data_IF_525966589745
#
_entry.id   IF_525966589745
#
_cell.length_a   1.000
_cell.length_b   1.000
_cell.length_c   1.000
_cell.angle_alpha   90.00
_cell.angle_beta   90.00
_cell.angle_gamma   90.00
#
_symmetry.space_group_name_H-M   'P 1'
#
loop_
_entity.id
_entity.type
_entity.pdbx_description
1 polymer ?
#
# COMPACT_ATOMS: atom_id res chain seq x y z
N UNK A 1 50.57 96.28 -51.17
CA UNK A 1 51.56 95.21 -50.64
C UNK A 1 51.21 94.41 -51.08
N UNK A 2 52.40 93.80 -52.15
CA UNK A 2 51.71 92.56 -53.26
C UNK A 2 51.83 91.38 -52.12
N UNK A 3 50.87 90.23 -52.47
CA UNK A 3 50.87 88.93 -52.46
C UNK A 3 51.81 88.30 -52.01
N UNK A 4 53.42 87.99 -52.77
CA UNK A 4 54.35 87.41 -52.46
C UNK A 4 54.65 87.78 -51.00
N UNK A 5 54.64 89.25 -50.61
CA UNK A 5 55.72 90.08 -49.27
C UNK A 5 54.59 89.41 -48.06
N UNK A 6 53.61 89.39 -48.45
CA UNK A 6 52.61 88.98 -47.35
C UNK A 6 52.56 87.22 -46.95
N UNK A 7 52.85 86.67 -48.15
CA UNK A 7 52.82 85.19 -48.03
C UNK A 7 54.27 84.99 -47.49
N UNK A 8 55.33 85.59 -47.81
CA UNK A 8 56.76 84.87 -47.27
C UNK A 8 56.62 85.18 -45.67
N UNK A 9 56.06 86.65 -45.30
CA UNK A 9 56.18 87.28 -43.67
C UNK A 9 55.09 85.90 -42.94
N UNK A 10 54.14 85.84 -43.48
CA UNK A 10 53.10 84.67 -42.71
C UNK A 10 53.10 83.48 -43.73
N UNK A 11 54.20 82.32 -43.95
CA UNK A 11 53.71 81.54 -44.92
C UNK A 11 53.70 79.87 -43.63
N UNK A 12 53.58 80.01 -42.18
CA UNK A 12 53.77 79.32 -41.34
C UNK A 12 51.90 79.38 -41.39
N UNK A 13 51.14 80.20 -41.70
CA UNK A 13 49.54 80.29 -41.65
C UNK A 13 48.70 79.12 -42.95
N UNK A 14 50.03 79.91 -44.31
CA UNK A 14 49.32 78.85 -45.09
C UNK A 14 49.85 77.45 -44.96
N UNK A 15 50.81 77.35 -44.24
CA UNK A 15 51.06 75.69 -44.33
C UNK A 15 49.97 75.16 -43.09
N UNK A 16 49.51 76.27 -42.00
CA UNK A 16 48.79 75.47 -41.14
C UNK A 16 47.03 75.35 -42.02
N UNK A 17 46.67 76.44 -42.31
CA UNK A 17 45.29 76.43 -43.41
C UNK A 17 45.44 74.67 -44.13
N UNK A 18 46.42 74.77 -45.00
CA UNK A 18 47.12 73.63 -45.97
C UNK A 18 46.79 72.11 -45.44
N UNK A 19 47.07 72.33 -43.80
CA UNK A 19 46.99 71.11 -42.65
C UNK A 19 45.65 71.28 -42.33
N UNK A 20 44.56 72.21 -41.70
CA UNK A 20 43.31 72.32 -41.60
C UNK A 20 42.57 71.85 -43.17
N UNK A 21 42.77 72.28 -43.99
CA UNK A 21 42.28 71.33 -45.15
C UNK A 21 42.31 70.14 -45.32
N UNK A 22 43.84 69.43 -45.35
CA UNK A 22 43.86 68.29 -45.50
C UNK A 22 43.55 67.71 -44.36
N UNK A 23 43.79 67.51 -42.96
CA UNK A 23 43.05 67.23 -42.09
C UNK A 23 41.36 66.74 -42.02
N UNK A 24 40.90 67.32 -42.43
CA UNK A 24 39.25 66.67 -42.48
C UNK A 24 38.73 65.86 -43.47
N UNK A 25 39.13 65.69 -44.56
CA UNK A 25 39.19 65.00 -45.35
C UNK A 25 39.80 63.67 -45.00
N UNK A 26 40.93 63.36 -44.22
CA UNK A 26 42.12 62.35 -43.98
C UNK A 26 41.35 62.25 -42.63
N UNK A 27 40.63 63.29 -42.02
CA UNK A 27 39.89 62.73 -40.60
C UNK A 27 38.40 61.68 -41.00
N UNK A 28 37.84 62.14 -42.05
CA UNK A 28 36.65 61.42 -42.52
C UNK A 28 37.02 60.26 -42.83
N UNK A 29 38.17 59.90 -43.85
CA UNK A 29 39.07 58.78 -44.18
C UNK A 29 38.73 57.34 -42.79
N UNK A 30 39.68 58.29 -41.61
CA UNK A 30 40.08 57.25 -40.94
C UNK A 30 38.48 57.05 -39.87
N UNK A 31 37.72 58.17 -39.75
CA UNK A 31 36.34 58.04 -39.09
C UNK A 31 35.95 56.39 -39.74
N UNK A 32 35.34 56.94 -40.81
CA UNK A 32 34.12 56.13 -42.02
C UNK A 32 35.11 54.58 -41.57
N UNK A 33 36.80 54.46 -41.71
CA UNK A 33 37.36 53.31 -41.75
C UNK A 33 37.05 52.50 -40.18
N UNK A 34 37.38 53.40 -39.35
CA UNK A 34 37.07 53.13 -38.05
C UNK A 34 35.47 52.72 -37.58
N UNK A 35 34.64 53.24 -37.95
CA UNK A 35 33.09 52.87 -37.73
C UNK A 35 32.76 51.11 -38.78
N UNK A 36 33.50 51.35 -39.90
CA UNK A 36 33.24 49.80 -41.05
C UNK A 36 34.09 48.78 -39.62
N UNK A 37 34.71 48.98 -39.21
CA UNK A 37 35.70 47.85 -38.34
C UNK A 37 34.98 48.01 -37.04
N UNK A 38 34.79 48.51 -36.29
CA UNK A 38 33.42 48.37 -35.82
C UNK A 38 32.51 47.65 -35.62
N UNK A 39 31.96 48.26 -36.79
CA UNK A 39 30.59 47.36 -37.16
C UNK A 39 30.88 45.91 -37.73
N UNK A 40 31.69 45.49 -38.50
CA UNK A 40 32.50 44.75 -38.33
C UNK A 40 32.39 43.82 -37.40
N UNK A 41 33.53 44.35 -36.48
CA UNK A 41 34.44 43.30 -35.02
C UNK A 41 32.75 43.48 -34.50
N UNK A 42 31.80 44.22 -34.51
CA UNK A 42 30.27 43.73 -33.65
C UNK A 42 29.81 42.45 -33.96
N UNK A 43 29.78 42.93 -35.71
CA UNK A 43 29.07 41.91 -36.19
C UNK A 43 29.60 40.37 -35.92
N UNK A 44 30.85 39.93 -35.95
CA UNK A 44 31.99 39.15 -36.20
C UNK A 44 31.88 38.22 -34.85
N UNK A 45 31.80 39.33 -33.77
CA UNK A 45 31.52 38.89 -31.97
C UNK A 45 29.95 38.57 -31.95
N UNK A 46 29.23 39.08 -32.66
CA UNK A 46 27.68 38.68 -32.88
C UNK A 46 27.26 36.85 -33.40
N UNK A 47 28.08 37.10 -34.42
CA UNK A 47 27.86 35.73 -35.18
C UNK A 47 28.83 34.63 -34.66
N UNK A 48 29.97 34.94 -34.17
CA UNK A 48 30.52 33.79 -33.29
C UNK A 48 29.81 33.51 -32.29
N UNK A 49 28.93 34.45 -31.30
CA UNK A 49 28.05 34.12 -29.77
C UNK A 49 26.89 33.12 -30.67
N UNK A 50 26.52 33.85 -31.53
CA UNK A 50 25.24 33.21 -31.93
C UNK A 50 26.08 31.69 -32.52
N UNK A 51 26.87 31.29 -33.24
CA UNK A 51 27.42 30.44 -33.79
C UNK A 51 28.14 29.01 -32.43
N UNK A 52 28.68 29.98 -31.09
CA UNK A 52 28.63 28.95 -29.63
C UNK A 52 27.26 28.52 -29.55
N UNK A 53 26.36 29.75 -29.23
CA UNK A 53 25.05 29.34 -29.03
C UNK A 53 23.97 28.03 -29.57
N UNK A 54 24.13 28.64 -31.37
CA UNK A 54 24.18 27.33 -31.99
C UNK A 54 24.58 25.55 -31.85
N UNK A 55 25.85 25.75 -31.26
CA UNK A 55 26.27 24.61 -30.84
C UNK A 55 26.25 24.33 -29.68
N UNK A 56 25.66 24.61 -28.66
CA UNK A 56 24.85 24.46 -27.59
C UNK A 56 23.62 23.45 -28.04
N UNK A 57 24.04 21.79 -27.95
CA UNK A 57 22.88 21.01 -28.28
C UNK A 57 22.54 20.82 -26.73
N UNK A 58 21.01 21.35 -26.88
CA UNK A 58 20.42 20.37 -25.14
C UNK A 58 19.86 19.23 -25.37
N UNK A 59 20.02 18.10 -24.55
CA UNK A 59 18.98 16.72 -24.48
C UNK A 59 17.38 16.91 -23.98
N UNK A 60 16.57 17.72 -24.67
CA UNK A 60 14.98 17.26 -24.24
C UNK A 60 14.83 15.36 -23.93
N UNK A 61 14.28 15.55 -22.60
CA UNK A 61 13.78 14.17 -22.19
C UNK A 61 12.43 14.18 -21.51
N UNK A 62 11.93 13.19 -22.06
CA UNK A 62 10.25 13.52 -21.27
C UNK A 62 10.15 11.66 -20.90
N UNK A 63 10.05 11.57 -19.54
CA UNK A 63 10.17 10.83 -18.50
C UNK A 63 9.10 9.62 -19.60
N UNK A 64 9.07 8.00 -19.18
CA UNK A 64 7.95 7.52 -19.79
C UNK A 64 7.38 7.14 -18.35
N UNK A 65 5.73 7.11 -18.64
CA UNK A 65 5.07 6.74 -17.00
C UNK A 65 4.53 5.07 -17.13
N UNK A 66 5.38 4.26 -18.81
CA UNK A 66 5.13 2.88 -18.41
C UNK A 66 6.41 2.27 -18.34
N UNK A 67 7.60 2.85 -18.31
CA UNK A 67 8.81 2.12 -18.62
C UNK A 67 10.27 3.12 -18.15
N UNK A 68 10.08 3.18 -16.84
CA UNK A 68 10.66 4.25 -16.19
C UNK A 68 12.44 4.24 -16.64
N UNK A 69 13.25 2.98 -16.67
CA UNK A 69 14.54 2.97 -16.99
C UNK A 69 14.47 2.94 -19.00
N UNK A 70 13.50 3.20 -19.60
CA UNK A 70 13.86 3.36 -20.61
C UNK A 70 13.04 5.02 -21.07
N UNK A 71 14.62 5.72 -21.44
CA UNK A 71 13.95 7.20 -21.59
C UNK A 71 12.88 7.30 -23.05
N UNK A 72 11.43 7.77 -22.75
CA UNK A 72 10.68 7.37 -23.86
C UNK A 72 10.84 8.25 -25.21
N UNK A 73 11.41 9.32 -24.71
CA UNK A 73 11.89 10.22 -25.79
C UNK A 73 12.66 10.94 -25.30
N UNK A 74 13.94 11.27 -26.66
CA UNK A 74 15.47 11.68 -26.23
C UNK A 74 15.35 13.00 -27.80
N UNK A 75 15.14 13.77 -27.48
CA UNK A 75 15.47 14.47 -28.85
C UNK A 75 16.09 15.58 -28.20
N UNK A 76 17.44 15.50 -28.83
CA UNK A 76 19.05 16.17 -29.59
C UNK A 76 18.82 17.67 -30.26
N UNK A 77 18.28 19.08 -29.62
CA UNK A 77 18.08 20.00 -30.70
C UNK A 77 18.71 20.86 -29.96
N UNK A 78 19.15 22.22 -30.91
CA UNK A 78 19.33 24.03 -30.08
C UNK A 78 18.63 24.04 -28.99
N UNK A 79 18.80 24.85 -28.22
CA UNK A 79 18.21 25.47 -26.83
C UNK A 79 16.95 26.57 -28.24
N UNK A 80 15.56 25.80 -27.43
CA UNK A 80 14.72 26.56 -28.20
C UNK A 80 13.22 26.91 -27.29
N UNK A 81 12.99 27.86 -26.78
CA UNK A 81 11.98 27.94 -25.60
C UNK A 81 10.93 27.95 -26.08
N UNK A 82 10.28 27.80 -27.23
CA UNK A 82 9.13 27.14 -27.57
C UNK A 82 8.81 25.56 -27.15
N UNK A 83 9.80 24.71 -27.42
CA UNK A 83 10.30 23.62 -27.06
C UNK A 83 10.15 23.39 -25.61
N UNK A 84 10.84 24.17 -25.05
CA UNK A 84 10.99 24.01 -23.79
C UNK A 84 10.09 23.79 -22.90
N UNK A 85 9.24 24.93 -23.57
CA UNK A 85 8.10 25.23 -22.91
C UNK A 85 6.89 23.82 -23.30
N UNK A 86 6.73 23.83 -24.43
CA UNK A 86 6.09 22.36 -24.66
C UNK A 86 6.62 21.45 -23.71
N UNK A 87 7.89 20.72 -23.50
CA UNK A 87 8.11 19.56 -22.69
C UNK A 87 7.93 20.09 -21.17
N UNK A 88 7.81 21.42 -20.81
CA UNK A 88 7.54 21.80 -19.68
C UNK A 88 6.23 21.38 -19.17
N UNK A 89 5.29 21.63 -19.92
CA UNK A 89 4.01 21.77 -20.21
C UNK A 89 3.82 19.98 -20.13
N UNK A 90 3.94 19.22 -20.93
CA UNK A 90 3.51 18.15 -20.90
C UNK A 90 4.71 17.35 -19.79
N UNK A 91 5.51 17.49 -19.14
CA UNK A 91 6.11 17.33 -17.95
C UNK A 91 5.26 16.96 -17.01
N UNK A 92 4.52 18.43 -16.59
CA UNK A 92 3.93 18.77 -15.82
C UNK A 92 2.52 18.08 -15.79
N UNK A 93 1.97 17.81 -16.97
CA UNK A 93 1.07 17.09 -17.10
C UNK A 93 1.06 15.33 -17.17
N UNK A 94 2.11 14.83 -17.57
CA UNK A 94 2.67 13.60 -16.80
C UNK A 94 2.61 13.23 -15.28
N UNK A 95 3.63 14.69 -14.61
CA UNK A 95 3.87 14.43 -13.16
C UNK A 95 2.45 14.36 -12.57
N UNK A 96 1.46 15.50 -13.24
CA UNK A 96 0.10 15.50 -12.43
C UNK A 96 -0.52 14.26 -12.27
N UNK A 97 -0.96 13.51 -13.37
CA UNK A 97 -1.20 12.44 -14.01
C UNK A 97 -0.24 11.10 -13.36
N UNK A 98 0.68 11.09 -13.00
CA UNK A 98 1.10 9.80 -12.25
C UNK A 98 1.30 9.98 -10.81
N UNK A 99 0.86 12.16 -10.10
CA UNK A 99 0.70 11.90 -8.89
C UNK A 99 -0.86 11.61 -8.55
N UNK A 100 -1.65 11.71 -9.41
CA UNK A 100 -3.08 10.91 -9.38
C UNK A 100 -3.23 9.10 -9.17
N UNK A 101 -2.20 8.84 -9.97
CA UNK A 101 -2.56 7.36 -9.47
C UNK A 101 -1.62 7.13 -8.14
N UNK A 102 -0.83 7.74 -7.94
CA UNK A 102 0.08 7.49 -6.81
C UNK A 102 -0.96 7.84 -5.64
N UNK A 103 -1.75 9.23 -5.96
CA UNK A 103 -3.20 9.35 -4.56
C UNK A 103 -4.39 8.13 -4.50
N UNK A 104 -4.60 7.46 -5.71
CA UNK A 104 -5.89 6.62 -6.17
C UNK A 104 -5.05 5.33 -4.89
N UNK A 105 -3.62 4.77 -5.79
CA UNK A 105 -3.62 4.13 -4.98
C UNK A 105 -3.41 3.91 -3.29
N UNK A 106 -2.91 5.17 -3.18
CA UNK A 106 -2.74 5.62 -1.34
C UNK A 106 -4.20 5.23 -0.82
N UNK A 107 -5.10 5.86 -1.57
CA UNK A 107 -6.83 5.43 -0.58
C UNK A 107 -7.13 4.54 -0.51
N UNK A 108 -6.85 3.49 -1.82
CA UNK A 108 -7.29 2.21 -2.09
C UNK A 108 -6.42 1.06 -1.02
N UNK A 109 -5.23 2.07 -0.72
CA UNK A 109 -4.68 0.88 0.45
C UNK A 109 -4.76 1.36 1.85
N UNK A 110 -5.22 2.80 2.29
CA UNK A 110 -5.73 3.07 2.99
C UNK A 110 -7.63 2.81 3.29
N UNK A 111 -7.78 2.40 2.57
CA UNK A 111 -9.46 1.61 2.68
C UNK A 111 -10.35 3.05 2.82
N UNK A 112 -11.28 2.65 2.00
CA UNK A 112 -12.75 4.29 2.46
C UNK A 112 -13.84 3.62 2.90
N UNK A 113 -14.82 4.59 3.29
CA UNK A 113 -16.17 4.30 3.59
C UNK A 113 -15.63 3.45 5.22
N UNK A 114 -16.12 2.24 5.28
CA UNK A 114 -16.43 1.29 6.43
C UNK A 114 -15.21 0.66 6.14
N UNK A 115 -14.12 0.26 5.44
CA UNK A 115 -13.08 -0.37 5.33
C UNK A 115 -11.77 0.75 5.48
N UNK A 116 -12.28 2.12 5.85
CA UNK A 116 -10.96 3.14 5.97
C UNK A 116 -10.06 2.46 7.29
N UNK A 117 -9.48 2.51 7.38
CA UNK A 117 -7.80 1.76 8.08
C UNK A 117 -7.58 2.78 9.08
N UNK A 118 -8.25 2.66 10.24
CA UNK A 118 -7.77 3.19 11.62
C UNK A 118 -6.93 2.37 12.85
N UNK A 119 -6.33 3.13 13.53
CA UNK A 119 -6.03 2.81 14.84
C UNK A 119 -7.34 2.15 15.38
N UNK A 120 -7.22 0.65 16.12
CA UNK A 120 -8.24 0.08 16.85
C UNK A 120 -8.64 1.46 17.95
N UNK A 121 -7.60 1.62 18.59
CA UNK A 121 -7.61 2.83 20.17
C UNK A 121 -6.98 4.24 19.40
N UNK A 122 -7.64 5.32 19.88
CA UNK A 122 -6.85 6.46 19.57
C UNK A 122 -5.76 6.96 21.10
N UNK A 123 -4.80 7.37 20.33
CA UNK A 123 -4.22 7.71 21.64
C UNK A 123 -2.84 6.84 22.13
N UNK A 124 -3.30 5.66 21.29
CA UNK A 124 -1.52 4.88 21.55
C UNK A 124 -0.61 5.34 20.13
N UNK A 125 -1.25 5.38 19.57
CA UNK A 125 -0.18 5.73 18.28
C UNK A 125 0.54 7.06 18.18
N UNK A 126 1.76 7.41 16.92
CA UNK A 126 2.54 6.86 16.72
C UNK A 126 3.08 6.73 17.84
N UNK A 127 2.83 7.20 19.21
CA UNK A 127 3.75 7.58 20.62
C UNK A 127 2.38 7.83 21.39
N UNK A 128 1.80 7.40 22.78
CA UNK A 128 1.23 7.24 23.89
C UNK A 128 1.07 8.67 24.26
N UNK A 129 -0.28 9.40 24.00
CA UNK A 129 -0.79 10.64 23.85
C UNK A 129 -0.27 11.35 25.50
N UNK A 130 -0.70 10.19 26.32
CA UNK A 130 -0.28 10.45 27.96
C UNK A 130 0.57 9.76 28.20
N UNK A 131 1.84 9.93 28.51
CA UNK A 131 2.69 8.95 29.37
C UNK A 131 2.53 8.69 30.40
N UNK A 132 1.46 9.18 31.45
CA UNK A 132 1.08 8.53 33.00
C UNK A 132 0.17 7.98 32.56
N UNK A 133 -0.63 7.34 31.75
CA UNK A 133 -1.81 6.69 31.45
C UNK A 133 -0.71 5.52 30.60
N UNK A 134 0.06 5.36 30.24
CA UNK A 134 0.61 4.10 29.63
C UNK A 134 0.24 3.04 29.35
N UNK A 135 0.18 2.56 31.21
CA UNK A 135 0.18 0.98 31.62
C UNK A 135 -1.17 0.60 31.22
N UNK A 136 -2.30 2.02 31.55
CA UNK A 136 -3.90 1.68 30.98
C UNK A 136 -4.07 1.63 30.07
N UNK A 137 -3.32 2.06 29.01
CA UNK A 137 -4.13 2.44 27.46
C UNK A 137 -2.91 0.98 27.05
N UNK A 138 -2.27 0.38 27.86
CA UNK A 138 -1.20 -0.66 27.14
C UNK A 138 -2.60 -2.17 27.39
N UNK A 139 -2.86 -1.84 28.72
CA UNK A 139 -4.15 -3.09 29.19
C UNK A 139 -5.18 -3.04 28.46
N UNK A 140 -6.05 -1.98 27.95
CA UNK A 140 -7.06 -1.53 27.46
C UNK A 140 -6.92 -1.91 25.80
N UNK A 141 -5.52 -1.72 25.31
CA UNK A 141 -5.52 -2.50 24.00
C UNK A 141 -5.32 -3.92 23.85
N UNK A 142 -4.87 -4.72 24.81
CA UNK A 142 -4.72 -6.01 25.07
C UNK A 142 -6.47 -6.51 25.61
N UNK A 143 -7.46 -5.77 25.83
CA UNK A 143 -8.58 -6.62 26.64
C UNK A 143 -9.38 -5.84 25.01
N UNK A 144 -9.36 -4.99 24.34
CA UNK A 144 -9.98 -4.90 22.86
C UNK A 144 -9.62 -5.66 21.77
N UNK A 145 -8.43 -6.12 21.36
CA UNK A 145 -7.77 -6.96 20.83
C UNK A 145 -8.60 -8.55 21.25
N UNK A 146 -8.52 -8.63 22.62
CA UNK A 146 -9.00 -10.07 22.84
C UNK A 146 -10.46 -10.25 22.78
N UNK A 147 -10.93 -9.26 23.29
CA UNK A 147 -11.92 -9.44 23.42
C UNK A 147 -13.28 -8.92 22.37
N UNK A 148 -13.36 -7.89 21.92
CA UNK A 148 -14.18 -7.00 21.09
C UNK A 148 -13.83 -6.89 19.97
N UNK A 149 -12.72 -6.89 19.03
CA UNK A 149 -12.31 -6.71 18.09
C UNK A 149 -12.40 -7.21 16.85
N UNK A 150 -12.29 -8.73 17.37
CA UNK A 150 -12.45 -9.81 16.18
C UNK A 150 -13.92 -10.22 16.48
N UNK A 151 -14.68 -10.29 17.45
CA UNK A 151 -16.15 -10.52 17.09
C UNK A 151 -16.74 -9.80 16.63
N UNK A 152 -16.27 -8.39 16.64
CA UNK A 152 -17.11 -7.13 16.05
C UNK A 152 -16.57 -7.23 14.66
N UNK A 153 -15.17 -7.76 14.07
CA UNK A 153 -15.10 -7.93 12.85
C UNK A 153 -15.71 -8.87 11.95
N UNK A 154 -15.78 -10.71 12.73
CA UNK A 154 -16.87 -11.40 11.99
C UNK A 154 -18.08 -10.93 12.02
N UNK A 155 -18.64 -10.20 12.78
CA UNK A 155 -20.07 -9.83 13.23
C UNK A 155 -20.35 -8.88 11.49
N UNK A 156 -19.62 -8.21 11.47
CA UNK A 156 -19.34 -7.35 10.32
C UNK A 156 -19.57 -7.96 8.97
N UNK A 157 -19.52 -8.63 8.69
CA UNK A 157 -18.73 -9.93 7.18
C UNK A 157 -20.33 -10.83 7.97
N UNK A 158 -20.84 -10.99 8.53
CA UNK A 158 -21.88 -11.82 8.73
C UNK A 158 -21.66 -13.48 8.55
N UNK A 159 -20.11 -13.76 9.99
CA UNK A 159 -19.59 -14.65 9.61
C UNK A 159 -20.25 -15.46 10.93
N UNK A 160 -19.61 -16.18 11.36
CA UNK A 160 -20.18 -17.34 12.83
C UNK A 160 -19.75 -18.65 12.76
N UNK A 161 -20.22 -19.12 13.93
CA UNK A 161 -19.95 -20.42 14.28
C UNK A 161 -21.06 -21.23 14.10
N UNK A 162 -20.89 -22.77 14.04
CA UNK A 162 -21.80 -23.63 13.35
C UNK A 162 -23.23 -23.63 15.13
N UNK A 163 -24.06 -23.90 14.69
CA UNK A 163 -24.86 -24.34 16.10
C UNK A 163 -24.37 -24.89 17.14
N UNK A 164 -24.28 -24.10 18.69
CA UNK A 164 -23.64 -24.90 19.42
C UNK A 164 -24.48 -26.05 19.79
N UNK A 165 -23.44 -27.22 19.75
CA UNK A 165 -23.61 -29.00 19.78
C UNK A 165 -24.43 -29.43 21.39
N UNK A 166 -24.22 -28.44 22.07
CA UNK A 166 -24.95 -28.78 23.59
C UNK A 166 -26.20 -28.46 23.65
N UNK A 167 -26.79 -26.95 22.98
CA UNK A 167 -28.08 -26.78 23.05
C UNK A 167 -28.74 -27.45 21.93
N UNK A 168 -28.22 -27.92 20.61
CA UNK A 168 -28.95 -28.62 20.36
C UNK A 168 -29.10 -30.37 20.66
N UNK A 169 -27.95 -30.69 21.16
CA UNK A 169 -28.37 -31.83 21.94
C UNK A 169 -29.71 -31.90 22.89
N UNK A 170 -29.78 -30.54 23.78
CA UNK A 170 -30.82 -30.65 24.26
C UNK A 170 -32.02 -30.18 23.93
N UNK A 171 -32.38 -29.38 22.66
CA UNK A 171 -33.34 -29.86 22.11
C UNK A 171 -33.96 -30.84 20.96
N UNK A 172 -33.37 -31.55 20.30
CA UNK A 172 -33.11 -32.72 20.15
C UNK A 172 -33.43 -33.99 21.05
N UNK A 173 -33.26 -33.91 22.22
CA UNK A 173 -33.44 -34.53 23.15
C UNK A 173 -35.21 -34.42 23.78
N UNK A 174 -35.25 -32.76 23.85
CA UNK A 174 -36.71 -32.63 24.23
C UNK A 174 -37.61 -33.02 23.12
N UNK A 175 -37.06 -33.05 21.39
CA UNK A 175 -37.98 -33.28 20.64
C UNK A 175 -38.13 -35.13 20.44
N UNK A 176 -37.34 -35.25 21.23
CA UNK A 176 -37.23 -37.09 21.05
C UNK A 176 -38.15 -37.54 22.02
N UNK A 177 -38.47 -36.87 23.22
CA UNK A 177 -39.22 -37.05 24.04
C UNK A 177 -40.81 -37.14 23.48
N UNK A 178 -40.72 -35.74 23.30
CA UNK A 178 -42.46 -35.13 23.02
C UNK A 178 -42.46 -36.08 21.85
N UNK A 179 -41.72 -36.75 20.50
CA UNK A 179 -42.01 -37.25 19.62
C UNK A 179 -42.57 -38.99 20.09
N UNK A 180 -41.62 -39.63 21.15
CA UNK A 180 -42.01 -40.90 21.49
C UNK A 180 -43.72 -40.69 22.29
N UNK A 181 -43.54 -39.69 23.48
CA UNK A 181 -44.96 -39.47 23.70
C UNK A 181 -45.84 -39.50 22.89
N UNK A 182 -46.02 -38.89 21.76
CA UNK A 182 -46.94 -38.84 20.63
C UNK A 182 -47.12 -40.35 20.22
N UNK A 183 -46.42 -41.07 19.82
CA UNK A 183 -46.15 -42.10 19.19
C UNK A 183 -46.75 -43.17 19.95
N UNK A 184 -46.51 -43.09 21.35
CA UNK A 184 -47.02 -44.42 22.33
C UNK A 184 -48.50 -43.85 22.36
N UNK A 185 -48.85 -42.19 22.41
CA UNK A 185 -50.31 -42.43 23.01
C UNK A 185 -51.39 -42.66 21.29
N UNK A 186 -50.83 -42.59 20.31
CA UNK A 186 -51.03 -42.82 19.01
C UNK A 186 -51.09 -44.24 18.63
N UNK A 187 -50.45 -45.36 19.42
CA UNK A 187 -50.38 -46.62 18.98
C UNK A 187 -50.78 -47.34 20.35
N UNK A 188 -51.29 -46.67 21.55
CA UNK A 188 -51.55 -47.49 22.51
C UNK A 188 -50.64 -48.15 23.05
N UNK A 189 -49.21 -48.67 22.57
CA UNK A 189 -48.49 -48.71 23.34
C UNK A 189 -47.31 -48.75 24.27
N UNK A 190 -46.96 -49.39 25.25
CA UNK A 190 -46.40 -48.72 26.07
C UNK A 190 -44.50 -49.02 25.47
N UNK A 191 -44.33 -49.73 24.41
CA UNK A 191 -43.18 -49.47 23.83
C UNK A 191 -42.87 -49.36 22.41
N UNK A 192 -41.87 -48.32 21.55
CA UNK A 192 -42.39 -48.53 20.20
C UNK A 192 -42.01 -50.02 19.65
N UNK A 193 -42.45 -50.09 18.52
CA UNK A 193 -42.23 -50.58 17.40
C UNK A 193 -40.53 -50.62 16.77
N UNK A 194 -40.02 -51.64 16.43
CA UNK A 194 -38.74 -51.45 15.45
C UNK A 194 -38.88 -50.12 14.60
N UNK A 195 -39.96 -50.46 13.69
CA UNK A 195 -40.10 -49.90 12.70
C UNK A 195 -40.47 -48.22 13.08
N UNK A 196 -41.25 -47.82 13.96
CA UNK A 196 -41.23 -46.51 14.60
C UNK A 196 -40.20 -46.03 15.29
N UNK A 197 -39.47 -46.41 15.58
CA UNK A 197 -37.95 -46.29 16.63
C UNK A 197 -37.35 -45.77 15.27
N UNK A 198 -37.03 -46.43 14.02
CA UNK A 198 -36.32 -45.97 12.89
C UNK A 198 -36.81 -44.75 12.36
N UNK A 199 -38.56 -44.56 12.11
CA UNK A 199 -38.75 -43.34 11.66
C UNK A 199 -38.54 -42.18 12.54
N UNK A 200 -38.81 -42.53 13.74
CA UNK A 200 -38.06 -41.34 14.77
C UNK A 200 -36.67 -40.81 14.56
N UNK A 201 -35.89 -42.06 14.71
CA UNK A 201 -34.51 -41.69 14.16
C UNK A 201 -34.15 -40.86 13.16
N UNK A 202 -35.09 -41.36 12.23
CA UNK A 202 -34.94 -40.14 10.08
C UNK A 202 -35.35 -38.78 10.59
N UNK A 203 -36.65 -38.64 11.69
CA UNK A 203 -37.10 -37.36 11.79
C UNK A 203 -36.36 -36.50 12.39
N UNK A 204 -35.92 -37.13 13.84
CA UNK A 204 -34.70 -36.58 14.52
C UNK A 204 -33.38 -36.00 13.53
N UNK A 205 -32.80 -37.02 12.54
CA UNK A 205 -32.07 -36.73 11.81
C UNK A 205 -32.28 -35.50 11.00
N UNK A 206 -33.50 -35.28 10.27
CA UNK A 206 -34.01 -34.47 9.48
C UNK A 206 -34.25 -33.08 9.94
N UNK A 207 -34.87 -32.61 11.47
CA UNK A 207 -34.32 -31.91 12.32
C UNK A 207 -33.09 -31.37 12.31
N UNK A 208 -31.92 -32.16 13.31
CA UNK A 208 -30.65 -31.78 13.23
C UNK A 208 -29.84 -31.26 11.91
N UNK A 209 -29.97 -31.63 10.57
CA UNK A 209 -29.89 -31.28 9.28
C UNK A 209 -30.91 -29.71 8.96
N UNK A 210 -31.70 -29.83 9.27
CA UNK A 210 -32.94 -28.84 9.32
C UNK A 210 -32.03 -27.39 10.16
N UNK A 211 -31.41 -27.85 11.36
CA UNK A 211 -30.90 -26.71 11.95
C UNK A 211 -29.93 -26.50 11.82
N UNK A 212 -28.93 -27.27 11.35
CA UNK A 212 -27.62 -27.06 10.72
C UNK A 212 -27.93 -26.18 9.05
N UNK A 213 -29.25 -26.45 8.62
CA UNK A 213 -29.46 -25.46 7.11
C UNK A 213 -29.63 -24.06 8.04
N UNK A 214 -30.86 -24.07 8.97
CA UNK A 214 -31.33 -22.92 9.56
C UNK A 214 -30.45 -21.95 9.41
N UNK A 215 -28.81 -22.32 10.36
CA UNK A 215 -27.62 -21.62 11.03
C UNK A 215 -27.13 -21.12 9.42
N UNK A 216 -26.58 -21.96 8.74
CA UNK A 216 -25.95 -21.60 7.39
C UNK A 216 -26.40 -20.57 6.70
N UNK A 217 -27.68 -20.56 6.86
CA UNK A 217 -28.72 -19.54 5.48
C UNK A 217 -28.63 -18.21 6.40
N UNK A 218 -28.19 -18.03 7.38
CA UNK A 218 -28.32 -16.39 8.20
C UNK A 218 -26.70 -16.30 7.93
N UNK A 219 -25.55 -17.00 7.67
CA UNK A 219 -24.33 -16.81 7.94
C UNK A 219 -24.04 -16.41 6.14
N UNK A 220 -22.96 -15.58 5.99
CA UNK A 220 -21.83 -15.70 4.63
C UNK A 220 -21.08 -16.56 4.34
N UNK A 221 -20.09 -17.03 5.86
CA UNK A 221 -19.44 -18.24 6.06
C UNK A 221 -18.90 -18.46 7.46
N UNK A 222 -18.58 -19.60 7.42
CA UNK A 222 -18.06 -19.92 9.03
C UNK A 222 -16.71 -19.44 9.39
N UNK A 223 -16.80 -18.89 10.70
CA UNK A 223 -15.30 -18.32 11.09
C UNK A 223 -15.35 -18.25 13.04
N UNK A 224 -14.72 -18.56 13.18
CA UNK A 224 -14.24 -18.31 14.72
C UNK A 224 -13.03 -17.68 14.93
N UNK A 225 -13.56 -16.41 15.97
CA UNK A 225 -12.41 -15.52 16.23
C UNK A 225 -10.89 -16.15 17.01
N UNK A 226 -11.19 -16.89 17.37
CA UNK A 226 -9.89 -17.83 17.68
C UNK A 226 -9.11 -18.48 17.09
N UNK A 227 -9.59 -18.72 15.77
CA UNK A 227 -8.78 -18.93 14.82
C UNK A 227 -8.04 -17.85 13.77
N UNK A 228 -8.61 -16.54 14.24
CA UNK A 228 -8.02 -15.73 13.47
C UNK A 228 -7.08 -14.99 14.19
N UNK A 229 -7.39 -14.79 15.37
CA UNK A 229 -7.02 -13.89 16.37
C UNK A 229 -5.07 -14.41 16.74
N UNK A 230 -4.36 -13.79 16.53
CA UNK A 230 -3.11 -14.29 17.08
C UNK A 230 -2.54 -13.65 18.20
N UNK A 231 -3.36 -13.14 18.98
CA UNK A 231 -3.28 -12.27 19.99
C UNK A 231 -2.81 -12.98 21.27
N UNK A 232 -1.26 -13.65 21.70
CA UNK A 232 -0.67 -14.19 22.60
C UNK A 232 -1.44 -14.05 23.64
N UNK A 233 -2.00 -15.09 24.62
CA UNK A 233 -2.58 -15.31 25.64
C UNK A 233 -1.31 -14.55 26.56
N UNK A 234 -1.51 -12.90 27.71
CA UNK A 234 -1.03 -12.19 28.11
C UNK A 234 -0.55 -12.97 29.08
N UNK A 235 0.90 -12.95 29.12
CA UNK A 235 2.02 -12.89 30.20
C UNK A 235 2.04 -11.92 31.29
N UNK A 236 3.12 -11.89 31.92
CA UNK A 236 3.14 -10.99 33.00
C UNK A 236 3.52 -9.80 32.66
N UNK A 237 4.39 -9.72 31.08
CA UNK A 237 4.72 -8.47 30.72
C UNK A 237 3.95 -7.83 29.84
N UNK A 238 3.85 -6.61 29.98
CA UNK A 238 2.91 -5.64 28.65
C UNK A 238 3.62 -6.06 27.59
N UNK A 239 3.07 -5.86 26.28
CA UNK A 239 3.67 -5.59 24.69
C UNK A 239 4.08 -4.21 25.01
N UNK A 240 5.17 -4.45 23.85
CA UNK A 240 5.84 -3.25 23.48
C UNK A 240 4.86 -2.17 22.71
N UNK A 241 5.09 -0.91 22.82
CA UNK A 241 4.42 -0.42 20.94
C UNK A 241 4.96 -0.94 20.11
N UNK A 242 6.19 -1.49 19.89
CA UNK A 242 6.04 -2.05 18.44
C UNK A 242 5.42 -3.45 18.19
N UNK A 243 5.14 -4.21 19.37
CA UNK A 243 4.15 -5.13 19.33
C UNK A 243 2.73 -4.81 19.06
N UNK A 244 2.61 -3.89 19.90
CA UNK A 244 1.36 -3.66 19.46
C UNK A 244 0.84 -2.81 17.88
N UNK A 245 1.57 -2.06 17.76
CA UNK A 245 1.98 -1.82 16.01
C UNK A 245 1.80 -3.36 15.58
N UNK A 246 2.59 -4.37 15.61
CA UNK A 246 2.39 -5.48 14.81
C UNK A 246 0.83 -5.80 14.55
N UNK A 247 0.32 -6.02 15.68
CA UNK A 247 -0.99 -6.33 15.90
C UNK A 247 -2.17 -5.68 15.25
N UNK A 248 -2.12 -3.98 15.22
CA UNK A 248 -2.61 -3.15 14.63
C UNK A 248 -2.51 -3.78 12.84
N UNK A 249 -1.57 -3.82 12.90
CA UNK A 249 -1.35 -3.94 11.04
C UNK A 249 -2.33 -5.16 10.76
N UNK A 250 -1.73 -6.77 11.36
CA UNK A 250 -2.42 -8.09 11.31
C UNK A 250 -4.01 -7.30 11.52
N UNK A 251 -4.14 -7.07 11.92
CA UNK A 251 -6.08 -6.77 12.29
C UNK A 251 -6.45 -5.96 11.06
N UNK A 252 -5.55 -5.39 10.58
CA UNK A 252 -6.10 -4.38 9.33
C UNK A 252 -6.20 -5.56 7.93
N UNK A 253 -4.82 -6.43 8.28
CA UNK A 253 -4.85 -7.23 7.04
C UNK A 253 -6.08 -8.58 7.36
N UNK A 254 -6.14 -8.49 8.45
CA UNK A 254 -7.57 -9.62 9.05
C UNK A 254 -9.07 -8.99 8.41
N UNK A 255 -8.85 -7.95 8.72
CA UNK A 255 -10.21 -7.19 8.05
C UNK A 255 -10.04 -6.65 6.24
N UNK A 256 -9.02 -6.66 5.63
CA UNK A 256 -9.27 -7.13 4.35
C UNK A 256 -9.19 -8.23 3.78
N UNK A 257 -9.10 -9.35 4.25
CA UNK A 257 -8.93 -10.84 4.06
C UNK A 257 -10.72 -10.99 4.63
N UNK A 258 -10.88 -10.50 5.16
CA UNK A 258 -12.18 -11.26 5.48
C UNK A 258 -13.44 -10.46 4.96
N UNK A 259 -13.30 -9.16 4.41
CA UNK A 259 -13.94 -8.51 3.79
C UNK A 259 -14.16 -8.82 2.06
N UNK A 260 -12.70 -9.28 1.76
CA UNK A 260 -12.38 -9.49 0.36
C UNK A 260 -13.40 -11.06 0.01
N UNK A 261 -13.44 -12.18 1.40
CA UNK A 261 -14.14 -13.08 1.38
C UNK A 261 -15.78 -12.53 1.50
N UNK A 262 -16.84 -11.85 2.07
CA UNK A 262 -17.71 -11.45 1.89
C UNK A 262 -18.11 -10.77 0.39
N UNK A 263 -16.97 -10.33 -0.12
CA UNK A 263 -16.71 -9.22 -1.54
C UNK A 263 -17.40 -10.95 -2.55
N UNK A 264 -16.70 -11.58 -2.39
CA UNK A 264 -16.58 -13.10 -3.16
C UNK A 264 -18.03 -14.14 -3.04
N UNK A 265 -18.32 -13.99 -1.86
CA UNK A 265 -19.47 -14.31 -1.05
C UNK A 265 -20.58 -14.00 -1.46
N UNK A 266 -20.52 -12.09 -1.75
CA UNK A 266 -21.69 -11.45 -3.02
C UNK A 266 -22.19 -12.22 -3.60
N UNK A 267 -23.54 -11.86 -3.78
CA UNK A 267 -24.20 -12.79 -5.40
C UNK A 267 -24.56 -11.12 -6.16
N UNK A 268 -24.38 -11.29 -7.05
CA UNK A 268 -24.29 -10.16 -8.13
C UNK A 268 -25.25 -9.66 -8.78
N UNK A 269 -26.53 -10.51 -7.95
CA UNK A 269 -28.44 -9.78 -8.09
C UNK A 269 -28.52 -8.94 -6.70
N UNK A 270 -28.55 -9.60 -5.62
CA UNK A 270 -28.56 -9.08 -4.38
C UNK A 270 -27.21 -8.37 -3.43
N UNK A 271 -26.35 -8.20 -4.25
CA UNK A 271 -25.09 -7.73 -2.99
C UNK A 271 -25.13 -8.68 -1.71
N UNK A 272 -25.90 -9.57 -1.36
CA UNK A 272 -25.82 -10.46 -0.27
C UNK A 272 -25.69 -12.01 -0.22
N UNK A 273 -25.31 -12.28 0.69
CA UNK A 273 -24.36 -13.78 0.30
C UNK A 273 -25.80 -14.91 0.14
N UNK A 274 -26.55 -15.92 -0.26
CA UNK A 274 -27.38 -16.74 -0.34
C UNK A 274 -27.28 -17.40 0.59
N UNK A 275 -26.38 -17.45 1.85
CA UNK A 275 -25.75 -18.67 2.59
C UNK A 275 -24.57 -19.35 2.79
N UNK A 276 -24.04 -19.65 3.57
CA UNK A 276 -22.66 -20.60 3.35
C UNK A 276 -22.81 -21.73 2.25
N UNK A 277 -23.99 -21.99 1.90
CA UNK A 277 -23.94 -23.30 1.00
C UNK A 277 -23.97 -22.24 -0.74
N UNK A 278 -24.01 -21.24 -0.51
CA UNK A 278 -24.26 -19.90 -1.44
C UNK A 278 -22.86 -19.64 -1.96
N UNK A 279 -21.91 -19.57 -1.03
CA UNK A 279 -20.93 -18.66 -0.92
C UNK A 279 -20.12 -19.36 -1.55
N UNK A 280 -19.13 -19.05 -1.87
CA UNK A 280 -17.54 -19.41 -2.35
C UNK A 280 -16.76 -19.83 -1.55
N UNK A 281 -16.76 -19.07 -0.12
CA UNK A 281 -15.57 -19.32 0.72
C UNK A 281 -16.44 -19.52 1.92
N UNK A 282 -16.97 -20.97 2.38
CA UNK A 282 -17.55 -21.92 3.36
C UNK A 282 -17.09 -21.48 4.63
N UNK A 283 -15.63 -21.73 4.97
CA UNK A 283 -14.98 -21.75 5.97
C UNK A 283 -14.10 -21.21 6.23
N UNK A 284 -13.52 -20.15 7.19
CA UNK A 284 -12.37 -20.36 7.31
C UNK A 284 -11.79 -20.86 8.60
N UNK A 285 -10.57 -22.01 8.13
CA UNK A 285 -10.17 -23.10 9.28
C UNK A 285 -9.44 -22.35 10.08
N UNK A 286 -8.11 -21.44 9.17
CA UNK A 286 -7.11 -20.74 9.99
C UNK A 286 -6.35 -19.59 9.39
N UNK A 287 -6.07 -18.36 10.34
CA UNK A 287 -5.90 -17.52 9.33
C UNK A 287 -4.36 -16.99 10.21
N UNK A 288 -3.24 -16.93 9.57
CA UNK A 288 -2.11 -16.05 10.37
C UNK A 288 -1.19 -15.30 9.67
N UNK A 289 -0.50 -14.67 10.30
CA UNK A 289 -0.01 -13.37 9.44
C UNK A 289 1.63 -13.47 10.19
N UNK A 290 2.50 -13.72 8.85
CA UNK A 290 3.78 -13.54 10.17
C UNK A 290 4.37 -12.80 10.65
N UNK A 291 5.10 -12.45 11.35
CA UNK A 291 5.45 -11.85 12.66
C UNK A 291 6.39 -10.54 11.43
N UNK A 292 6.11 -9.56 12.31
CA UNK A 292 7.08 -8.34 11.34
C UNK A 292 8.74 -8.54 12.16
N UNK A 293 9.43 -8.27 11.34
CA UNK A 293 11.01 -8.56 12.16
C UNK A 293 11.37 -7.39 12.66
N UNK A 294 10.31 -6.50 13.07
CA UNK A 294 10.75 -5.40 14.12
C UNK A 294 9.91 -5.82 15.52
N UNK A 295 9.51 -6.75 15.67
CA UNK A 295 8.69 -7.33 16.65
C UNK A 295 9.55 -7.50 18.22
N UNK A 296 10.90 -7.53 17.99
CA UNK A 296 11.88 -7.98 18.95
C UNK A 296 12.38 -6.59 19.56
N UNK A 297 12.00 -5.48 18.84
CA UNK A 297 12.80 -3.96 19.07
C UNK A 297 12.50 -3.86 20.36
N UNK A 298 13.07 -2.98 21.29
CA UNK A 298 12.46 -2.58 22.48
C UNK A 298 12.29 -0.94 22.46
N UNK A 299 11.60 -0.89 23.43
CA UNK A 299 10.73 0.46 23.52
C UNK A 299 11.58 1.38 23.93
N UNK A 300 13.12 1.37 24.08
CA UNK A 300 13.85 1.95 25.12
C UNK A 300 14.39 3.00 24.23
N UNK A 301 14.15 3.56 22.69
CA UNK A 301 15.08 4.22 21.54
C UNK A 301 14.17 5.52 22.33
N UNK A 302 15.23 6.47 22.95
CA UNK A 302 14.70 8.10 22.87
C UNK A 302 13.81 8.77 21.81
N UNK A 303 12.73 9.98 21.89
CA UNK A 303 12.38 10.80 21.03
C UNK A 303 13.04 10.83 20.40
N UNK A 304 12.57 11.07 18.97
CA UNK A 304 13.90 11.47 17.60
C UNK A 304 13.86 12.86 17.79
N UNK A 305 15.79 12.64 18.14
CA UNK A 305 16.37 13.67 18.75
C UNK A 305 16.57 14.37 17.22
N UNK A 306 17.43 15.19 17.05
CA UNK A 306 17.70 16.34 15.95
C UNK A 306 18.73 15.93 14.95
N UNK A 307 19.26 14.76 15.27
CA UNK A 307 19.93 13.68 14.89
C UNK A 307 19.70 12.79 13.87
N UNK A 308 17.88 12.75 13.74
CA UNK A 308 17.61 11.41 12.53
C UNK A 308 16.71 12.76 11.28
N UNK A 309 16.84 12.29 10.37
CA UNK A 309 16.07 12.79 8.99
C UNK A 309 15.97 11.92 8.31
N UNK A 310 15.05 12.23 7.57
CA UNK A 310 14.06 11.30 6.44
C UNK A 310 15.21 11.16 5.56
N UNK A 311 15.18 9.77 4.73
CA UNK A 311 16.34 9.65 3.80
C UNK A 311 15.37 10.09 2.27
N UNK A 312 16.60 10.85 1.67
CA UNK A 312 15.88 11.64 0.24
C UNK A 312 16.40 10.39 -0.70
N UNK A 313 16.69 9.27 -0.53
CA UNK A 313 16.56 8.27 -1.54
C UNK A 313 15.29 8.35 -2.23
N UNK A 314 15.34 8.23 -3.86
CA UNK A 314 13.72 8.08 -4.49
C UNK A 314 14.41 7.13 -5.56
N UNK A 315 15.06 6.32 -5.27
CA UNK A 315 15.70 5.18 -6.00
C UNK A 315 14.28 4.22 -6.18
N UNK A 316 14.02 3.54 -7.55
CA UNK A 316 12.78 2.49 -7.37
C UNK A 316 13.46 1.34 -6.76
N UNK A 317 13.08 0.59 -6.01
CA UNK A 317 13.19 -0.32 -5.41
C UNK A 317 13.34 -1.56 -6.32
N UNK A 318 14.39 -2.25 -6.08
CA UNK A 318 15.05 -3.38 -7.18
C UNK A 318 14.15 -4.29 -6.79
N UNK A 319 13.11 -4.98 -7.92
CA UNK A 319 12.67 -6.09 -7.95
C UNK A 319 13.75 -7.25 -8.24
N UNK A 320 13.56 -8.57 -7.05
CA UNK A 320 13.78 -9.67 -7.10
C UNK A 320 13.04 -10.89 -7.35
N UNK A 321 13.09 -11.15 -8.26
CA UNK A 321 12.02 -12.48 -8.58
C UNK A 321 12.44 -13.62 -8.58
N UNK A 322 13.71 -13.72 -8.05
CA UNK A 322 14.53 -15.07 -7.30
C UNK A 322 13.55 -15.40 -5.82
N UNK A 323 13.21 -14.56 -5.31
CA UNK A 323 12.79 -14.22 -3.80
C UNK A 323 11.02 -15.07 -3.87
N UNK A 324 10.59 -14.34 -4.76
CA UNK A 324 9.10 -14.47 -4.54
C UNK A 324 8.71 -14.06 -6.19
N UNK A 325 7.74 -14.26 -6.22
CA UNK A 325 6.53 -14.03 -8.18
C UNK A 325 6.75 -12.68 -8.39
N UNK A 326 6.51 -11.93 -7.12
CA UNK A 326 6.38 -10.06 -7.26
C UNK A 326 7.55 -9.54 -7.62
N UNK A 327 8.45 -10.44 -7.17
CA UNK A 327 10.28 -9.68 -6.82
C UNK A 327 10.54 -8.65 -5.70
N UNK A 328 8.90 -8.36 -5.86
CA UNK A 328 9.40 -7.41 -3.81
C UNK A 328 9.38 -8.01 -2.93
N UNK A 329 10.49 -7.18 -1.85
CA UNK A 329 11.18 -7.93 -0.86
C UNK A 329 11.19 -6.49 0.06
N UNK A 330 11.00 -6.73 1.73
CA UNK A 330 11.47 -5.59 2.78
C UNK A 330 12.65 -5.60 2.77
N UNK A 331 13.11 -5.50 1.48
CA UNK A 331 15.16 -5.17 2.00
C UNK A 331 15.04 -3.69 2.44
N UNK A 332 16.14 -3.60 2.66
CA UNK A 332 16.67 -2.14 3.82
C UNK A 332 16.80 -0.90 2.70
N UNK A 333 16.60 -1.28 1.55
CA UNK A 333 16.57 0.07 0.61
C UNK A 333 15.35 0.11 0.28
N UNK A 334 14.19 -0.74 0.31
CA UNK A 334 12.66 -0.28 0.37
C UNK A 334 12.16 0.57 1.30
N UNK A 335 11.72 1.93 1.24
CA UNK A 335 11.30 3.01 1.64
C UNK A 335 9.86 3.04 1.43
N UNK A 336 9.02 2.47 0.63
CA UNK A 336 7.84 2.95 -0.08
C UNK A 336 6.80 2.04 0.88
N UNK A 337 6.73 0.64 0.54
CA UNK A 337 6.00 -0.02 1.55
C UNK A 337 6.59 -1.36 2.08
N UNK A 338 5.32 -1.79 2.83
CA UNK A 338 5.68 -3.19 3.55
C UNK A 338 4.91 -4.56 3.05
N UNK A 339 5.80 -5.45 2.97
CA UNK A 339 5.19 -6.68 2.59
C UNK A 339 4.93 -7.88 4.16
N UNK A 340 3.93 -7.83 3.83
CA UNK A 340 3.27 -9.48 5.29
C UNK A 340 2.77 -10.29 4.30
N UNK A 341 3.15 -11.54 4.77
CA UNK A 341 2.55 -12.59 4.06
C UNK A 341 1.87 -13.21 5.13
N UNK A 342 0.41 -13.61 4.73
CA UNK A 342 -0.69 -14.58 5.18
C UNK A 342 -0.60 -15.95 4.94
N UNK A 343 -0.90 -16.84 5.64
CA UNK A 343 -1.29 -18.23 5.40
C UNK A 343 -2.77 -18.18 5.51
N UNK A 344 -3.27 -18.62 4.37
CA UNK A 344 -4.73 -18.75 4.70
C UNK A 344 -5.55 -20.05 4.56
N UNK A 345 -6.33 -20.82 5.19
CA UNK A 345 -6.74 -22.21 5.19
C UNK A 345 -8.03 -22.01 5.89
N UNK A 346 -9.07 -22.44 4.31
CA UNK A 346 -10.09 -22.06 4.13
C UNK A 346 -10.73 -23.41 3.94
N UNK A 347 -12.27 -23.90 3.70
CA UNK A 347 -12.64 -24.48 3.27
C UNK A 347 -13.75 -23.65 1.53
N UNK A 348 -13.95 -24.10 0.56
CA UNK A 348 -13.89 -23.28 -0.58
C UNK A 348 -14.77 -24.40 -1.55
N UNK A 349 -15.48 -23.51 -2.68
CA UNK A 349 -15.61 -24.79 -3.40
C UNK A 349 -15.06 -23.86 -4.42
N UNK A 350 -13.93 -25.15 -5.12
CA UNK A 350 -13.24 -24.93 -6.34
C UNK A 350 -13.10 -24.75 -7.24
N UNK A 351 -14.31 -24.75 -7.74
CA UNK A 351 -14.92 -24.42 -9.32
C UNK A 351 -15.31 -22.97 -9.21
N UNK A 352 -15.16 -22.34 -8.20
CA UNK A 352 -15.45 -20.23 -8.15
C UNK A 352 -14.14 -19.76 -7.26
N UNK A 353 -12.99 -20.75 -6.89
CA UNK A 353 -12.03 -19.97 -5.69
C UNK A 353 -11.33 -19.08 -6.90
N UNK A 354 -11.71 -18.39 -8.50
CA UNK A 354 -10.64 -17.30 -9.23
C UNK A 354 -11.49 -16.38 -8.55
N UNK A 355 -13.02 -16.46 -8.20
CA UNK A 355 -13.97 -15.51 -7.97
C UNK A 355 -13.37 -14.68 -6.52
N UNK A 356 -13.01 -15.18 -5.48
CA UNK A 356 -11.54 -14.89 -4.67
C UNK A 356 -10.61 -14.31 -4.89
N UNK A 357 -9.83 -14.61 -5.38
CA UNK A 357 -8.66 -14.22 -5.98
C UNK A 357 -9.05 -12.58 -6.82
N UNK A 358 -10.10 -12.66 -7.41
CA UNK A 358 -10.33 -11.36 -8.33
C UNK A 358 -11.09 -10.34 -6.69
N UNK A 359 -11.44 -11.30 -6.34
CA UNK A 359 -12.14 -10.35 -4.91
C UNK A 359 -10.87 -9.66 -3.73
N UNK A 360 -9.58 -10.45 -3.75
CA UNK A 360 -8.62 -10.11 -3.05
C UNK A 360 -8.00 -9.19 -3.23
N UNK A 361 -7.98 -9.02 -4.93
CA UNK A 361 -7.23 -7.71 -5.48
C UNK A 361 -8.21 -6.35 -5.85
N UNK A 362 -9.48 -6.98 -5.65
CA UNK A 362 -10.48 -5.31 -5.43
C UNK A 362 -10.79 -5.06 -4.06
N UNK A 363 -9.61 -5.42 -2.95
CA UNK A 363 -9.78 -5.20 -1.93
C UNK A 363 -8.84 -4.14 -1.10
N UNK A 364 -7.70 -4.89 -1.77
CA UNK A 364 -6.35 -4.15 -1.18
C UNK A 364 -5.42 -4.73 -2.60
N UNK A 365 -3.84 -4.68 -2.11
CA UNK A 365 -2.72 -4.99 -2.99
C UNK A 365 -2.42 -6.13 -2.44
N UNK A 366 -3.30 -7.77 -3.05
CA UNK A 366 -2.80 -8.93 -2.13
C UNK A 366 -3.03 -9.74 -3.41
N UNK A 367 -1.98 -10.44 -3.19
CA UNK A 367 -1.34 -11.58 -4.04
C UNK A 367 -1.41 -12.69 -3.75
N UNK A 368 -1.79 -13.95 -4.92
CA UNK A 368 -1.56 -15.03 -3.85
C UNK A 368 -0.62 -15.34 -4.42
N UNK A 369 0.59 -15.91 -3.59
CA UNK A 369 1.62 -16.55 -3.75
C UNK A 369 1.52 -18.07 -4.36
N UNK A 370 1.15 -18.59 -3.34
CA UNK A 370 0.89 -20.34 -3.72
C UNK A 370 -0.55 -20.50 -3.70
N UNK A 371 -0.97 -21.73 -3.84
CA UNK A 371 -2.20 -22.33 -3.62
C UNK A 371 -2.19 -23.94 -3.55
N UNK A 372 -2.49 -24.52 -2.45
CA UNK A 372 -2.60 -26.33 -2.12
C UNK A 372 -4.34 -26.40 -1.97
N UNK A 373 -4.39 -27.39 -2.79
CA UNK A 373 -5.87 -27.95 -2.61
C UNK A 373 -5.75 -29.52 -1.83
N UNK A 374 -6.73 -29.62 -0.93
CA UNK A 374 -6.74 -31.04 -0.21
C UNK A 374 -8.01 -31.47 -0.23
N UNK A 375 -8.61 -32.92 -0.45
CA UNK A 375 -10.08 -33.31 0.17
C UNK A 375 -10.11 -33.02 1.10
N UNK A 376 -11.61 -32.22 1.38
CA UNK A 376 -12.25 -32.30 2.61
C UNK A 376 -13.11 -33.08 3.00
N UNK A 377 -13.09 -33.72 4.38
CA UNK A 377 -14.07 -34.95 4.81
C UNK A 377 -15.26 -34.00 5.42
N UNK A 378 -16.24 -34.18 4.34
CA UNK A 378 -17.21 -33.36 4.81
C UNK A 378 -18.25 -34.13 5.80
N UNK A 379 -18.27 -35.49 5.95
CA UNK A 379 -18.92 -36.59 7.42
C UNK A 379 -18.38 -35.89 8.52
N UNK A 380 -16.95 -35.60 8.56
CA UNK A 380 -16.44 -35.24 10.35
C UNK A 380 -17.16 -33.80 10.44
N UNK A 381 -16.99 -32.58 9.11
CA UNK A 381 -17.53 -31.67 9.41
C UNK A 381 -18.91 -31.32 9.86
N UNK A 382 -19.70 -32.17 8.86
CA UNK A 382 -21.53 -32.49 9.18
C UNK A 382 -21.62 -32.87 10.80
N UNK A 383 -20.65 -33.71 11.04
CA UNK A 383 -20.93 -33.73 12.57
C UNK A 383 -20.58 -32.74 13.64
N UNK A 384 -19.70 -32.00 13.25
CA UNK A 384 -19.13 -30.92 13.80
C UNK A 384 -20.31 -29.78 13.45
N UNK A 385 -21.40 -29.73 12.71
CA UNK A 385 -22.23 -28.88 12.44
C UNK A 385 -22.16 -27.91 11.64
N UNK A 386 -21.22 -28.26 10.95
CA UNK A 386 -20.90 -27.05 9.50
C UNK A 386 -21.58 -27.96 8.41
N UNK A 387 -22.57 -27.09 7.34
CA UNK A 387 -23.24 -26.82 6.42
C UNK A 387 -22.84 -26.53 5.19
N UNK A 388 -22.45 -27.16 4.06
CA UNK A 388 -21.77 -26.22 3.04
C UNK A 388 -22.88 -26.29 1.46
N UNK A 389 -24.21 -27.10 2.01
CA UNK A 389 -25.02 -27.38 0.62
C UNK A 389 -24.52 -28.88 -0.49
N UNK A 390 -24.85 -28.65 -1.31
CA UNK A 390 -24.93 -29.78 -1.66
C UNK A 390 -23.77 -29.43 -3.04
N UNK A 391 -22.81 -28.52 -2.85
CA UNK A 391 -22.20 -28.03 -3.93
C UNK A 391 -20.10 -29.10 -3.51
N UNK A 392 -19.64 -29.44 -4.32
CA UNK A 392 -18.01 -29.93 -4.05
C UNK A 392 -17.42 -28.77 -3.03
N UNK A 393 -16.53 -29.60 -1.86
CA UNK A 393 -15.79 -28.52 -1.77
C UNK A 393 -14.14 -29.04 -1.32
N UNK A 394 -13.50 -28.29 -1.15
CA UNK A 394 -12.53 -28.41 -0.99
C UNK A 394 -11.59 -28.03 0.35
N UNK A 395 -10.40 -28.25 0.62
CA UNK A 395 -9.70 -27.14 2.00
C UNK A 395 -8.60 -26.68 0.92
N UNK A 396 -8.72 -25.92 0.81
CA UNK A 396 -7.50 -24.61 0.28
C UNK A 396 -6.70 -24.09 1.17
N UNK A 397 -5.34 -24.56 1.27
CA UNK A 397 -4.29 -23.24 2.01
C UNK A 397 -3.24 -22.36 0.74
N UNK A 398 -3.89 -21.65 1.47
CA UNK A 398 -3.40 -20.04 0.56
C UNK A 398 -2.02 -19.17 0.97
N UNK A 399 -0.81 -19.11 0.39
CA UNK A 399 0.07 -18.19 0.50
C UNK A 399 -0.08 -16.78 -0.28
N UNK A 400 -1.01 -16.01 0.76
CA UNK A 400 -0.90 -14.68 0.07
C UNK A 400 -0.11 -13.23 0.68
N UNK A 401 0.35 -12.47 0.01
CA UNK A 401 1.31 -11.57 0.01
C UNK A 401 0.71 -10.12 -0.15
N UNK A 402 0.35 -9.27 1.28
CA UNK A 402 -0.03 -8.21 1.00
C UNK A 402 0.66 -7.11 1.19
N UNK A 403 0.69 -5.55 1.12
CA UNK A 403 1.72 -4.72 0.37
C UNK A 403 0.81 -3.45 1.22
N UNK A 404 1.43 -2.49 1.95
CA UNK A 404 1.25 -1.63 2.66
C UNK A 404 1.94 -0.46 2.46
N UNK A 405 1.17 0.66 2.11
CA UNK A 405 2.25 2.10 1.03
C UNK A 405 2.62 3.07 3.06
N UNK A 406 3.55 2.81 2.77
CA UNK A 406 4.72 3.84 4.05
C UNK A 406 3.92 5.12 4.07
N UNK A 407 3.63 5.61 2.74
CA UNK A 407 3.15 7.02 2.68
C UNK A 407 1.81 7.30 3.67
N UNK A 408 1.20 6.48 3.87
CA UNK A 408 -0.34 7.08 4.90
C UNK A 408 0.37 5.87 6.36
N UNK A 409 0.53 4.75 6.34
CA UNK A 409 0.90 4.03 7.44
C UNK A 409 2.10 5.30 8.45
N UNK A 410 2.91 5.99 8.00
CA UNK A 410 3.99 6.31 9.01
C UNK A 410 3.76 7.15 10.09
N UNK A 411 2.32 8.00 9.47
CA UNK A 411 1.64 8.93 10.38
C UNK A 411 1.22 8.36 11.82
N UNK A 412 1.12 6.61 11.74
CA UNK A 412 1.15 6.16 13.10
C UNK A 412 1.57 5.24 13.41
N UNK A 413 3.00 5.20 12.68
CA UNK A 413 4.23 4.13 12.91
C UNK A 413 4.69 4.81 14.20
N UNK A 414 5.24 3.41 15.00
CA UNK A 414 6.02 3.95 16.13
C UNK A 414 7.58 4.35 15.65
N UNK A 415 8.47 5.24 16.38
CA UNK A 415 9.29 5.83 16.29
C UNK A 415 10.71 4.34 16.13
N UNK A 416 10.23 3.45 17.15
CA UNK A 416 11.23 2.68 17.40
C UNK A 416 10.97 1.64 15.84
N UNK A 417 10.11 1.71 15.57
CA UNK A 417 9.70 0.83 14.22
C UNK A 417 9.73 1.54 12.78
N UNK A 418 9.66 2.88 12.59
CA UNK A 418 10.37 3.66 11.70
C UNK A 418 12.02 3.49 11.42
N UNK A 419 12.66 3.61 12.69
CA UNK A 419 14.02 3.41 12.65
C UNK A 419 14.46 2.22 11.97
N UNK A 420 13.75 0.98 12.64
CA UNK A 420 14.03 -0.45 11.85
C UNK A 420 13.98 -0.14 10.66
N UNK A 421 12.95 0.42 9.85
CA UNK A 421 12.08 0.35 8.35
C UNK A 421 13.63 0.82 7.73
N UNK A 422 14.01 2.04 8.41
CA UNK A 422 14.93 2.51 7.48
C UNK A 422 14.28 4.04 6.81
N UNK A 423 13.34 4.20 7.79
CA UNK A 423 11.98 5.13 8.00
C UNK A 423 12.86 6.48 8.31
N UNK A 424 13.54 6.60 9.31
CA UNK A 424 14.34 7.73 9.80
C UNK A 424 15.42 7.00 9.68
N UNK A 425 16.79 7.77 9.11
CA UNK A 425 18.16 7.81 9.03
C UNK A 425 19.30 8.35 10.73
N UNK A 426 20.23 7.95 10.52
CA UNK A 426 20.96 9.27 11.68
C UNK A 426 21.73 9.79 10.75
N UNK A 427 21.44 11.08 11.19
CA UNK A 427 22.26 12.25 10.13
C UNK A 427 23.88 12.33 10.39
N UNK A 428 24.35 12.37 9.00
CA UNK A 428 25.81 11.90 9.17
C UNK A 428 26.34 13.29 10.49
N UNK A 429 26.94 13.11 10.89
CA UNK A 429 27.86 13.85 11.78
C UNK A 429 28.92 14.22 10.91
N UNK A 430 28.56 15.55 10.71
CA UNK A 430 29.61 16.94 9.54
C UNK A 430 30.94 16.62 10.37
N UNK A 431 31.81 15.85 10.07
CA UNK A 431 33.29 15.74 10.53
C UNK A 431 33.85 17.11 10.37
N UNK A 432 33.46 17.74 10.83
CA UNK A 432 34.31 19.06 11.27
C UNK A 432 35.07 18.85 12.51
N UNK A 433 36.59 18.45 11.85
CA UNK A 433 37.48 17.74 13.02
C UNK A 433 38.90 16.93 12.20
N UNK A 434 38.91 17.54 11.10
CA UNK A 434 40.01 16.48 10.50
C UNK A 434 41.14 18.30 10.46
N UNK A 435 42.28 17.96 11.26
CA UNK A 435 43.31 19.04 12.18
C UNK A 435 43.86 19.18 10.63
N UNK A 436 44.26 20.44 10.67
CA UNK A 436 45.35 21.40 9.68
C UNK A 436 46.32 20.27 9.88
N UNK A 437 47.38 19.77 8.98
CA UNK A 437 48.43 18.93 8.79
C UNK A 437 49.59 20.33 9.40
N UNK A 438 50.62 20.84 10.46
CA UNK A 438 51.40 21.34 10.71
C UNK A 438 52.52 21.34 9.17
N UNK A 439 53.06 22.70 9.14
CA UNK A 439 53.83 22.95 7.95
C UNK A 439 55.24 23.14 8.35
#
# INVERSE_FOLDING_TARGET
MSFGVWAKSNWLILVLSGVSVAALPTAFYFSSKMHKDLIKTQQDKANKDLSEIATYKVTYTLPSVKEPELKSFEFPGPLNQKLIDVIQVERNKIKAESSKVGSVAFKFNEGEGERLHKPAMDGIFPTFADPMRKTNLQLAMVREFSTNIYPALITRVKAGAPPDPQRLSAELAESHGNKKRLMLSSSGSQTLTPEQDAELSKQLLLERMNSYRRQASKLSFYADPKNISEVPATGQTLPTLASFWDWQVKYWIHDDILSAIALANATRTTGAPDGVAGSVVKRVVKMSVEPSSFVEVPDELSPIDENYVQPTSKEPVTLNPSVSVTGRTNAPDNQFYDLRKVTLEIVVAPQRLPAFFDALAKTNFMTVLQCELDEQPIEDDIKEGFFYGDEHVVKAKLVIETLWLRAWTTKYMPDSVKRTLGVLEVKPETAEGAAEPPQ
#
